data_IF_826419968827
#
_entry.id   IF_826419968827
#
_cell.length_a   1.000
_cell.length_b   1.000
_cell.length_c   1.000
_cell.angle_alpha   90.00
_cell.angle_beta   90.00
_cell.angle_gamma   90.00
#
_symmetry.space_group_name_H-M   'P 1'
#
loop_
_entity.id
_entity.type
_entity.pdbx_description
1 polymer ?
#
# COMPACT_ATOMS: atom_id res chain seq x y z
N UNK A 1 -32.05 -19.72 -24.26
CA UNK A 1 -31.20 -18.99 -23.79
C UNK A 1 -30.17 -17.83 -24.60
N UNK A 2 -30.86 -16.67 -23.99
CA UNK A 2 -30.12 -15.18 -24.49
C UNK A 2 -28.07 -15.74 -24.04
N UNK A 3 -27.62 -15.65 -24.62
CA UNK A 3 -26.09 -15.92 -23.92
C UNK A 3 -26.64 -14.22 -23.48
N UNK A 4 -25.71 -14.60 -22.21
CA UNK A 4 -25.93 -13.26 -21.18
C UNK A 4 -24.49 -12.50 -21.41
N UNK A 5 -24.42 -11.47 -22.28
CA UNK A 5 -23.09 -10.59 -23.01
C UNK A 5 -22.76 -10.08 -21.59
N UNK A 6 -21.73 -10.44 -21.70
CA UNK A 6 -20.42 -9.74 -20.95
C UNK A 6 -20.02 -8.23 -21.40
N UNK A 7 -20.61 -6.96 -19.93
CA UNK A 7 -20.35 -6.14 -20.54
C UNK A 7 -19.28 -5.54 -20.14
N UNK A 8 -18.37 -5.26 -20.57
CA UNK A 8 -17.26 -4.40 -19.87
C UNK A 8 -17.15 -2.71 -18.97
N UNK A 9 -18.48 -2.33 -19.71
CA UNK A 9 -18.97 -1.12 -18.98
C UNK A 9 -19.83 -1.71 -17.48
N UNK A 10 -20.01 -1.85 -17.63
CA UNK A 10 -20.50 -3.15 -16.22
C UNK A 10 -19.85 -3.46 -15.23
N UNK A 11 -19.20 -4.16 -15.75
CA UNK A 11 -17.58 -4.35 -15.19
C UNK A 11 -16.74 -3.46 -14.65
N UNK A 12 -16.69 -2.27 -15.33
CA UNK A 12 -15.93 -1.33 -14.69
C UNK A 12 -16.45 -0.28 -13.84
N UNK A 13 -18.11 -0.21 -14.01
CA UNK A 13 -19.04 0.76 -13.36
C UNK A 13 -18.90 0.16 -11.74
N UNK A 14 -18.93 -0.87 -11.44
CA UNK A 14 -18.42 -1.81 -10.70
C UNK A 14 -17.61 -2.06 -9.59
N UNK A 15 -16.30 -2.13 -10.11
CA UNK A 15 -14.91 -1.80 -10.23
C UNK A 15 -14.61 -0.47 -9.69
N UNK A 16 -14.96 0.51 -10.13
CA UNK A 16 -14.76 2.00 -9.69
C UNK A 16 -15.11 2.51 -8.60
N UNK A 17 -16.21 1.72 -7.97
CA UNK A 17 -16.94 2.08 -6.77
C UNK A 17 -15.88 1.82 -5.37
N UNK A 18 -14.96 0.96 -5.66
CA UNK A 18 -13.81 0.43 -4.99
C UNK A 18 -12.43 1.74 -4.84
N UNK A 19 -12.61 2.61 -5.35
CA UNK A 19 -11.19 3.69 -5.57
C UNK A 19 -11.41 4.14 -4.08
N UNK A 20 -10.95 3.89 -3.16
CA UNK A 20 -10.70 4.11 -2.07
C UNK A 20 -9.84 2.54 -1.22
N UNK A 21 -9.14 3.47 -0.06
CA UNK A 21 -8.26 2.53 0.71
C UNK A 21 -9.07 1.53 1.07
N UNK A 22 -8.47 -0.01 1.15
CA UNK A 22 -9.43 -0.78 1.61
C UNK A 22 -8.38 -2.09 2.47
N UNK A 23 -7.55 -1.40 3.13
CA UNK A 23 -6.54 -2.78 3.78
C UNK A 23 -7.14 -3.74 4.91
N UNK A 24 -6.67 -4.96 4.48
CA UNK A 24 -7.42 -5.85 5.63
C UNK A 24 -7.21 -5.39 6.73
N UNK A 25 -8.48 -5.84 7.53
CA UNK A 25 -8.88 -5.17 8.80
C UNK A 25 -9.38 -3.94 8.94
N UNK A 26 -9.75 -2.89 8.37
CA UNK A 26 -9.75 -1.71 8.08
C UNK A 26 -11.71 -1.72 7.88
N UNK A 27 -11.93 -0.35 8.00
CA UNK A 27 -12.83 0.36 7.81
C UNK A 27 -13.45 0.19 6.13
N UNK A 28 -12.28 0.34 5.23
CA UNK A 28 -12.47 0.10 3.95
C UNK A 28 -12.98 -0.96 3.50
N UNK A 29 -12.00 -1.82 4.00
CA UNK A 29 -12.38 -3.15 3.81
C UNK A 29 -13.86 -3.49 4.11
N UNK A 30 -14.17 -3.22 5.22
CA UNK A 30 -15.40 -3.82 5.45
C UNK A 30 -16.68 -3.06 4.69
N UNK A 31 -16.54 -2.17 4.32
CA UNK A 31 -17.18 -1.30 2.94
C UNK A 31 -17.32 -1.61 1.73
N UNK A 32 -16.14 -2.33 1.47
CA UNK A 32 -16.08 -3.26 0.30
C UNK A 32 -16.39 -4.54 0.30
N UNK A 33 -16.44 -5.25 1.98
CA UNK A 33 -17.75 -6.36 1.78
C UNK A 33 -18.68 -6.37 1.95
N UNK A 34 -19.02 -5.17 2.50
CA UNK A 34 -20.59 -5.23 2.29
C UNK A 34 -21.40 -4.98 1.42
N UNK A 35 -20.39 -4.13 0.10
CA UNK A 35 -21.08 -3.50 -1.40
C UNK A 35 -20.79 -4.71 -1.58
N UNK A 36 -19.67 -5.59 -2.18
CA UNK A 36 -19.47 -6.72 -2.49
C UNK A 36 -20.86 -8.21 -2.06
N UNK A 37 -21.14 -8.09 -1.10
CA UNK A 37 -22.13 -8.73 -0.77
C UNK A 37 -23.44 -8.41 -1.03
N UNK A 38 -23.54 -7.24 -1.15
CA UNK A 38 -25.69 -6.54 -1.72
C UNK A 38 -24.97 -7.12 -3.29
N UNK A 39 -24.12 -7.19 -3.62
CA UNK A 39 -24.29 -7.62 -5.53
C UNK A 39 -24.67 -8.27 -5.30
N UNK A 40 -23.94 -9.65 -4.84
CA UNK A 40 -24.08 -10.79 -4.68
C UNK A 40 -25.44 -11.26 -4.83
N UNK A 41 -26.32 -10.59 -3.44
CA UNK A 41 -27.36 -11.07 -2.75
C UNK A 41 -28.27 -10.93 -4.04
N UNK A 42 -28.22 -9.93 -4.80
CA UNK A 42 -29.36 -9.19 -5.57
C UNK A 42 -29.16 -10.09 -6.84
N UNK A 43 -27.69 -10.68 -7.51
CA UNK A 43 -27.89 -11.56 -8.24
C UNK A 43 -28.39 -12.90 -7.81
N UNK A 44 -28.27 -13.26 -6.30
CA UNK A 44 -28.67 -14.24 -5.91
C UNK A 44 -30.11 -14.85 -5.91
N UNK A 45 -30.86 -13.48 -5.72
CA UNK A 45 -32.51 -13.41 -5.71
C UNK A 45 -32.70 -13.45 -7.40
N UNK A 46 -32.23 -12.68 -7.92
CA UNK A 46 -32.56 -13.02 -9.46
C UNK A 46 -32.71 -14.21 -9.94
N UNK A 47 -31.85 -14.60 -10.16
CA UNK A 47 -30.68 -15.84 -10.72
C UNK A 47 -30.65 -16.99 -9.98
N UNK A 48 -30.20 -17.09 -8.81
CA UNK A 48 -30.20 -18.45 -7.82
C UNK A 48 -31.59 -19.14 -7.73
N UNK A 49 -32.38 -19.08 -8.26
CA UNK A 49 -33.49 -19.72 -8.04
C UNK A 49 -33.82 -20.38 -6.91
N UNK A 50 -33.26 -19.34 -5.44
CA UNK A 50 -33.06 -20.31 -4.31
C UNK A 50 -31.71 -21.26 -3.99
N UNK A 51 -31.23 -21.68 -4.52
CA UNK A 51 -29.85 -22.13 -4.64
C UNK A 51 -28.63 -21.62 -4.30
N UNK A 52 -28.92 -20.00 -4.53
CA UNK A 52 -27.36 -19.41 -4.86
C UNK A 52 -27.57 -18.98 -3.18
N UNK A 53 -26.63 -19.13 -2.02
CA UNK A 53 -26.42 -18.76 -0.83
C UNK A 53 -24.67 -17.53 -0.70
N UNK A 54 -25.35 -16.70 -0.34
CA UNK A 54 -24.53 -15.91 0.30
C UNK A 54 -24.06 -15.80 1.98
N UNK A 55 -22.55 -15.95 2.12
CA UNK A 55 -22.41 -15.92 3.43
C UNK A 55 -20.50 -15.25 3.72
N UNK A 56 -20.22 -14.91 4.45
CA UNK A 56 -19.51 -14.04 5.00
C UNK A 56 -18.95 -15.41 6.00
N UNK A 57 -17.51 -15.49 5.89
CA UNK A 57 -16.63 -16.18 6.56
C UNK A 57 -15.66 -15.30 7.10
N UNK A 58 -15.74 -15.36 8.39
CA UNK A 58 -15.09 -14.32 9.55
C UNK A 58 -13.81 -15.04 9.66
N UNK A 59 -12.80 -14.38 9.60
CA UNK A 59 -11.12 -15.00 10.15
C UNK A 59 -10.29 -13.83 10.90
N UNK A 60 -9.35 -13.85 11.87
CA UNK A 60 -8.43 -13.34 12.69
C UNK A 60 -7.56 -13.25 11.24
N UNK A 61 -6.62 -11.91 11.62
CA UNK A 61 -5.77 -11.59 11.14
C UNK A 61 -4.97 -10.33 12.01
N UNK A 62 -3.09 -10.72 12.06
CA UNK A 62 -2.91 -9.49 12.56
C UNK A 62 -3.06 -8.48 11.90
N UNK A 63 -3.08 -7.17 12.14
CA UNK A 63 -2.87 -5.61 11.95
C UNK A 63 -1.97 -4.73 12.84
N UNK A 64 -2.14 -3.60 11.91
CA UNK A 64 -0.92 -3.08 12.69
C UNK A 64 -1.26 -1.29 12.59
N UNK A 65 -0.96 -0.66 12.67
CA UNK A 65 -1.50 0.88 12.44
C UNK A 65 -0.06 1.69 13.09
N UNK A 66 0.43 2.93 12.00
CA UNK A 66 1.03 3.18 12.36
C UNK A 66 0.59 4.68 12.78
N UNK A 67 1.51 5.16 13.49
CA UNK A 67 0.40 6.12 14.74
C UNK A 67 1.44 7.40 14.31
N UNK A 68 2.62 7.66 14.00
CA UNK A 68 3.25 8.39 13.42
C UNK A 68 4.40 7.94 12.67
N UNK A 69 4.72 8.43 11.43
CA UNK A 69 5.87 9.13 10.53
C UNK A 69 6.36 10.12 10.22
N UNK A 70 7.49 10.38 10.30
CA UNK A 70 8.38 11.43 10.27
C UNK A 70 9.83 11.61 9.48
N UNK A 71 9.87 12.61 8.44
CA UNK A 71 11.23 12.51 7.82
C UNK A 71 11.39 13.68 7.56
N UNK A 72 12.54 14.30 8.27
CA UNK A 72 13.87 15.51 8.12
C UNK A 72 14.66 15.69 7.65
N UNK A 73 14.90 16.13 6.96
CA UNK A 73 15.88 16.53 6.00
C UNK A 73 16.81 17.58 7.06
N UNK A 74 18.18 17.94 7.45
CA UNK A 74 18.69 18.65 8.85
C UNK A 74 19.53 19.47 7.95
N UNK A 75 20.36 19.14 7.06
CA UNK A 75 21.42 20.03 6.59
C UNK A 75 21.41 19.47 4.92
N UNK A 76 21.54 20.38 3.89
CA UNK A 76 22.22 21.90 4.15
C UNK A 76 21.08 23.00 4.48
N UNK A 77 20.00 22.02 4.54
CA UNK A 77 18.81 23.30 5.23
C UNK A 77 17.62 22.34 5.80
N UNK A 78 17.06 22.77 6.89
CA UNK A 78 15.69 22.08 7.78
C UNK A 78 14.63 21.92 6.77
N UNK A 79 14.11 21.00 6.43
CA UNK A 79 12.69 20.83 5.60
C UNK A 79 12.55 19.10 6.41
N UNK A 80 11.41 18.82 6.79
CA UNK A 80 10.47 18.00 6.87
C UNK A 80 9.29 17.78 5.47
N UNK A 81 9.31 16.33 5.62
CA UNK A 81 8.78 15.68 4.61
C UNK A 81 7.60 14.93 5.49
N UNK A 82 6.20 14.65 3.87
CA UNK A 82 4.77 14.17 4.82
C UNK A 82 5.51 12.74 4.30
N UNK A 83 5.81 11.57 5.10
CA UNK A 83 5.88 10.01 4.58
C UNK A 83 4.66 9.32 5.55
N UNK A 84 4.84 7.90 5.18
CA UNK A 84 3.93 7.02 5.44
C UNK A 84 4.42 6.18 6.01
N UNK A 85 4.45 5.32 7.42
CA UNK A 85 5.15 3.97 7.55
C UNK A 85 5.01 2.96 6.42
N UNK A 86 5.74 2.30 6.44
CA UNK A 86 5.53 1.15 5.57
C UNK A 86 5.39 -0.21 6.98
N UNK A 87 4.48 -0.90 5.97
CA UNK A 87 3.77 -2.02 6.71
C UNK A 87 5.10 -3.03 7.33
N UNK A 88 5.18 -3.72 8.39
CA UNK A 88 6.23 -4.77 8.88
C UNK A 88 7.46 -3.42 9.22
N UNK A 89 7.31 -2.42 9.27
CA UNK A 89 8.39 -1.95 9.79
C UNK A 89 9.05 -1.85 11.06
N UNK A 90 10.14 -2.07 11.57
CA UNK A 90 10.40 -1.66 13.02
C UNK A 90 10.01 -0.57 13.03
N UNK A 91 9.96 0.15 14.46
CA UNK A 91 9.94 1.35 15.13
C UNK A 91 11.07 1.49 15.53
N UNK A 92 11.43 3.15 14.97
CA UNK A 92 12.80 3.61 15.29
C UNK A 92 12.63 4.18 17.00
N UNK A 93 13.68 4.35 17.68
CA UNK A 93 13.31 4.94 19.13
C UNK A 93 12.90 6.39 19.04
N UNK A 94 12.89 6.91 20.05
CA UNK A 94 12.09 7.93 20.12
C UNK A 94 12.54 8.86 20.04
N UNK A 95 13.68 9.00 19.72
CA UNK A 95 15.01 9.88 19.48
C UNK A 95 14.87 9.76 17.74
N UNK A 96 13.70 9.03 17.40
CA UNK A 96 14.32 8.76 16.04
C UNK A 96 16.02 8.46 15.08
N UNK A 97 16.37 8.18 14.19
CA UNK A 97 17.39 7.82 13.67
C UNK A 97 17.66 8.64 13.01
N UNK A 98 19.17 9.37 13.21
CA UNK A 98 20.00 10.30 12.29
C UNK A 98 21.11 9.62 11.64
N UNK A 99 21.33 9.68 10.17
CA UNK A 99 22.16 9.35 9.47
C UNK A 99 22.30 10.26 8.07
N UNK A 100 23.61 10.28 7.22
CA UNK A 100 23.56 10.26 5.98
C UNK A 100 22.79 10.37 5.20
N UNK A 101 22.08 11.10 4.26
CA UNK A 101 20.92 10.72 3.90
C UNK A 101 21.74 9.99 1.61
N UNK A 102 21.04 9.39 1.25
CA UNK A 102 21.55 8.81 -0.22
C UNK A 102 20.09 8.29 -1.11
N UNK A 103 20.30 8.52 -1.94
CA UNK A 103 19.54 8.67 -2.95
C UNK A 103 20.04 7.36 -3.84
N UNK A 104 19.96 6.18 -4.19
CA UNK A 104 19.95 4.59 -4.80
C UNK A 104 19.22 4.56 -6.02
N UNK A 105 18.69 5.29 -7.01
CA UNK A 105 17.60 5.02 -7.83
C UNK A 105 16.93 3.78 -7.72
N UNK A 106 16.95 2.94 -8.65
CA UNK A 106 16.72 1.38 -8.72
C UNK A 106 17.34 0.71 -8.01
N UNK A 107 18.28 0.99 -6.68
CA UNK A 107 19.38 0.20 -5.88
C UNK A 107 19.86 -0.84 -7.02
N UNK A 108 20.30 -0.36 -7.96
CA UNK A 108 21.83 -1.51 -8.10
C UNK A 108 22.99 -1.64 -7.66
N UNK A 109 23.36 -2.22 -7.79
CA UNK A 109 24.89 -2.92 -6.88
C UNK A 109 25.54 -2.42 -6.87
N UNK A 110 26.42 -1.33 -7.57
CA UNK A 110 27.28 -0.32 -7.53
C UNK A 110 26.22 0.95 -6.33
N UNK A 111 25.45 1.54 -6.86
CA UNK A 111 24.67 2.73 -5.92
C UNK A 111 24.68 1.91 -4.29
N UNK A 112 24.20 1.07 -4.03
CA UNK A 112 24.17 0.33 -2.95
C UNK A 112 25.44 0.22 -2.34
N UNK A 113 26.50 -0.22 -2.93
CA UNK A 113 28.07 -0.29 -1.83
C UNK A 113 28.10 1.05 -1.40
N UNK A 114 27.47 2.30 -1.36
CA UNK A 114 27.80 3.64 -0.86
C UNK A 114 26.16 3.52 0.35
N UNK A 115 25.60 2.63 1.11
CA UNK A 115 24.36 2.72 1.38
C UNK A 115 24.47 2.19 3.32
N UNK A 116 25.72 1.51 3.24
CA UNK A 116 26.34 1.60 4.74
C UNK A 116 26.27 2.88 5.90
N UNK A 117 25.19 2.28 7.14
CA UNK A 117 25.04 3.70 8.13
C UNK A 117 24.47 4.63 7.34
N UNK A 118 23.65 4.56 6.34
CA UNK A 118 22.74 5.46 5.99
C UNK A 118 21.41 5.63 5.49
N UNK A 119 20.45 6.51 5.84
CA UNK A 119 18.99 6.57 5.14
C UNK A 119 19.06 6.74 3.95
N UNK A 120 18.64 5.60 3.36
CA UNK A 120 18.36 5.36 1.81
C UNK A 120 16.74 5.81 1.24
N UNK A 121 16.82 6.75 0.11
CA UNK A 121 15.87 6.62 -0.72
C UNK A 121 15.90 5.59 -2.17
N UNK A 122 15.04 4.92 -1.85
CA UNK A 122 15.10 4.08 -3.36
C UNK A 122 13.53 3.82 -4.11
N UNK A 123 13.83 4.15 -5.59
CA UNK A 123 12.30 3.96 -6.31
C UNK A 123 11.86 2.56 -6.20
N UNK A 124 10.58 2.47 -6.44
CA UNK A 124 9.63 1.57 -6.61
C UNK A 124 8.74 0.92 -5.24
N UNK A 125 8.57 -0.50 -5.28
CA UNK A 125 7.42 -0.72 -3.98
C UNK A 125 8.28 -1.48 -3.13
N UNK A 126 7.24 -1.41 -1.73
CA UNK A 126 7.71 -1.57 0.03
C UNK A 126 7.44 -3.28 -0.62
N UNK A 127 8.79 -4.20 -1.34
CA UNK A 127 8.26 -5.04 -0.98
C UNK A 127 9.64 -5.83 -0.50
N UNK A 128 9.36 -7.07 -0.36
CA UNK A 128 10.46 -7.61 0.50
C UNK A 128 11.83 -7.78 -0.56
N UNK A 129 11.96 -7.81 -1.52
CA UNK A 129 13.06 -7.71 -2.59
C UNK A 129 13.74 -6.37 -2.10
N UNK A 130 13.26 -5.33 -1.98
CA UNK A 130 14.13 -3.93 -1.94
C UNK A 130 14.35 -4.09 -0.31
N UNK A 131 13.88 -4.20 0.29
CA UNK A 131 13.99 -4.09 2.14
C UNK A 131 15.04 -5.23 2.34
N UNK A 132 15.24 -6.74 1.58
CA UNK A 132 16.19 -7.53 1.59
C UNK A 132 17.98 -6.57 1.09
N UNK A 133 17.25 -6.49 0.28
CA UNK A 133 18.72 -5.36 -0.83
C UNK A 133 18.97 -3.89 0.28
N UNK A 134 18.61 -3.41 0.93
CA UNK A 134 18.42 -2.39 1.54
C UNK A 134 19.52 -3.08 2.88
N UNK A 135 18.84 -4.29 3.65
CA UNK A 135 19.56 -4.99 4.35
C UNK A 135 20.62 -5.24 4.45
N UNK A 136 20.89 -6.04 3.65
CA UNK A 136 22.22 -6.77 2.85
C UNK A 136 23.14 -5.48 2.90
N UNK A 137 22.69 -4.47 2.29
CA UNK A 137 23.92 -3.00 2.37
C UNK A 137 24.24 -2.50 3.23
N UNK A 138 23.15 -2.55 4.48
CA UNK A 138 23.50 -1.99 5.88
C UNK A 138 23.30 -0.26 5.92
N UNK A 139 22.37 -0.47 4.82
CA UNK A 139 21.22 0.61 5.61
C UNK A 139 20.02 0.76 6.89
N UNK A 140 20.58 1.82 7.55
CA UNK A 140 20.14 1.95 8.82
C UNK A 140 18.65 2.65 8.56
N UNK A 141 18.21 2.51 7.32
CA UNK A 141 17.35 3.20 7.45
C UNK A 141 16.70 3.19 5.99
N UNK A 142 15.33 2.81 5.33
CA UNK A 142 15.04 3.39 4.10
C UNK A 142 13.87 4.43 3.93
N UNK A 143 13.34 5.12 2.69
CA UNK A 143 12.50 5.75 2.29
C UNK A 143 12.13 5.06 0.82
N UNK A 144 10.90 4.54 0.39
CA UNK A 144 10.70 4.41 -0.77
C UNK A 144 10.08 5.64 -1.46
N UNK A 145 10.42 6.06 -2.92
CA UNK A 145 9.58 6.64 -3.60
C UNK A 145 8.65 5.96 -4.46
N UNK A 146 7.62 5.75 -4.21
CA UNK A 146 6.01 5.23 -4.80
C UNK A 146 5.48 6.45 -5.34
N UNK A 147 4.51 5.60 -6.66
CA UNK A 147 3.89 6.49 -7.49
C UNK A 147 4.08 7.24 -8.28
N UNK A 148 3.58 8.06 -9.36
CA UNK A 148 4.24 9.10 -10.31
C UNK A 148 4.23 10.55 -9.31
N UNK A 149 4.93 11.41 -10.72
CA UNK A 149 5.22 12.60 -9.74
C UNK A 149 4.02 13.37 -9.93
N UNK A 150 2.91 12.78 -10.90
CA UNK A 150 1.55 13.44 -11.07
C UNK A 150 0.37 13.34 -10.08
N UNK A 151 0.82 11.94 -9.52
CA UNK A 151 -0.04 11.43 -8.49
C UNK A 151 -0.10 13.37 -7.57
N UNK A 152 -1.56 13.54 -7.28
CA UNK A 152 -1.79 14.70 -6.59
C UNK A 152 -2.39 14.40 -5.56
N UNK A 153 -3.20 13.24 -5.10
CA UNK A 153 -4.27 12.71 -4.86
C UNK A 153 -3.94 11.42 -3.67
N UNK A 154 -3.61 11.63 -2.29
CA UNK A 154 -2.80 11.08 -1.33
C UNK A 154 -3.88 10.21 -1.47
N UNK A 155 -5.11 10.46 -1.15
CA UNK A 155 -6.45 8.87 -0.93
C UNK A 155 -7.10 8.56 -2.05
N UNK A 156 -5.85 8.52 -3.14
CA UNK A 156 -6.15 7.69 -4.34
C UNK A 156 -5.04 6.36 -4.49
N UNK A 157 -5.81 5.41 -4.91
CA UNK A 157 -4.54 4.30 -5.12
C UNK A 157 -4.18 4.95 -5.95
N UNK A 158 -2.86 4.16 -7.03
CA UNK A 158 -1.89 4.48 -8.23
C UNK A 158 -2.86 3.76 -9.30
N UNK A 159 -3.15 4.48 -10.25
CA UNK A 159 -4.21 4.16 -11.24
C UNK A 159 -2.93 2.52 -12.30
#
# INVERSE_FOLDING_TARGET
MKANTISGQRQYAFVSQFNYIREAGTEGEEKAACRIEKELSEIAEKWGQGELQIRREPFEIETWQVDEAVFTVTEPYEKTYTVRGCFAAANTAPEGVEAPFLYVENGDPVSLSHAEGKIVLINGGANAENYEKLEKAGAVGFLILTGTPLDKDEDRLPD
#
